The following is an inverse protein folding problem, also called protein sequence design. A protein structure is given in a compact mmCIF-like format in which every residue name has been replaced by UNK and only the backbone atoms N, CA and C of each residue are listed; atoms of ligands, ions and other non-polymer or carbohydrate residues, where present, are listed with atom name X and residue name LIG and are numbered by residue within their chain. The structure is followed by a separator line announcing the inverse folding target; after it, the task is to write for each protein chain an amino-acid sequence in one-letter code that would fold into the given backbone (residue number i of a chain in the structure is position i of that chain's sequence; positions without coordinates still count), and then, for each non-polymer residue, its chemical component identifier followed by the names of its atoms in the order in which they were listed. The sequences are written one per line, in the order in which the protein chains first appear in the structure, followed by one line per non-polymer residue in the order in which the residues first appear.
data_IF_817593908118
#
_entry.id   IF_817593908118
#
_cell.length_a   1.000
_cell.length_b   1.000
_cell.length_c   1.000
_cell.angle_alpha   90.00
_cell.angle_beta   90.00
_cell.angle_gamma   90.00
#
_symmetry.space_group_name_H-M   'P 1'
#
loop_
_entity.id
_entity.type
_entity.pdbx_description
1 polymer ?
#
# COMPACT_ATOMS: atom_id res chain seq x y z
N UNK A 1 25.43 -13.68 2.87
CA UNK A 1 24.69 -12.66 2.25
C UNK A 1 23.21 -12.96 1.91
N UNK A 2 22.39 -11.78 2.30
CA UNK A 2 20.61 -11.72 1.87
C UNK A 2 20.01 -10.13 1.75
N UNK A 3 19.53 -10.20 0.48
CA UNK A 3 19.08 -8.78 0.17
C UNK A 3 17.54 -8.69 0.22
N UNK A 4 17.09 -7.95 1.05
CA UNK A 4 15.56 -8.34 1.35
C UNK A 4 15.09 -6.67 0.57
N UNK A 5 14.01 -7.01 -0.75
CA UNK A 5 13.65 -6.06 -0.80
C UNK A 5 12.21 -5.62 -0.35
N UNK A 6 12.16 -3.80 0.16
CA UNK A 6 11.15 -3.44 0.84
C UNK A 6 10.05 -3.01 -0.50
N UNK A 7 8.74 -3.11 0.10
CA UNK A 7 7.39 -3.17 -0.65
C UNK A 7 7.76 -1.85 -0.84
N UNK A 8 8.03 -0.64 0.00
CA UNK A 8 7.74 0.69 -0.32
C UNK A 8 9.23 1.53 -0.05
N UNK A 9 9.06 3.04 0.12
CA UNK A 9 9.87 3.93 0.06
C UNK A 9 10.17 3.37 2.06
N UNK A 10 11.31 3.92 2.77
CA UNK A 10 11.76 3.44 3.85
C UNK A 10 10.60 4.14 4.55
N UNK A 11 9.93 3.96 5.60
CA UNK A 11 8.78 4.50 6.39
C UNK A 11 8.90 3.51 7.69
N UNK A 12 8.04 3.79 8.73
CA UNK A 12 7.65 3.57 9.93
C UNK A 12 7.31 1.81 9.99
N UNK A 13 6.66 1.46 9.03
CA UNK A 13 6.48 -0.13 9.04
C UNK A 13 7.93 -1.47 8.54
N UNK A 14 8.77 -0.21 8.10
CA UNK A 14 10.34 -0.78 8.12
C UNK A 14 11.46 -0.92 9.22
N UNK A 15 10.76 -0.34 10.22
CA UNK A 15 11.34 0.15 11.15
C UNK A 15 12.11 -1.07 12.12
N UNK A 16 11.35 -2.01 12.32
CA UNK A 16 11.78 -3.73 12.58
C UNK A 16 13.27 -3.77 12.00
N UNK A 17 13.11 -4.17 10.40
CA UNK A 17 14.31 -4.48 9.90
C UNK A 17 15.55 -3.58 9.57
N UNK A 18 15.33 -2.31 9.95
CA UNK A 18 16.75 -1.63 10.34
C UNK A 18 16.99 -2.08 11.62
N UNK A 19 16.11 -1.87 12.51
CA UNK A 19 16.68 -1.80 14.00
C UNK A 19 17.21 -3.38 14.06
N UNK A 20 16.56 -4.42 13.04
CA UNK A 20 17.53 -5.94 13.58
C UNK A 20 19.60 -5.66 12.82
N UNK A 21 19.28 -4.85 11.98
CA UNK A 21 20.30 -4.58 11.16
C UNK A 21 21.67 -3.89 11.78
N UNK A 22 21.02 -2.64 12.60
CA UNK A 22 21.22 -1.97 13.81
C UNK A 22 21.79 -2.53 14.27
N UNK A 23 21.23 -3.15 15.44
CA UNK A 23 21.19 -3.77 16.40
C UNK A 23 22.34 -5.08 16.64
N UNK A 24 22.61 -5.65 15.29
CA UNK A 24 22.94 -7.04 15.03
C UNK A 24 22.38 -8.25 15.00
N UNK A 25 21.64 -8.24 15.06
CA UNK A 25 20.33 -9.06 14.87
C UNK A 25 20.33 -9.83 13.88
N UNK A 26 20.88 -9.88 12.97
CA UNK A 26 21.14 -10.90 11.77
C UNK A 26 22.32 -11.56 11.63
N UNK A 27 23.40 -10.97 11.96
CA UNK A 27 24.91 -11.31 12.21
C UNK A 27 24.62 -11.59 13.51
N UNK A 28 23.66 -11.79 14.49
CA UNK A 28 23.89 -12.79 15.75
C UNK A 28 23.34 -14.13 15.00
N UNK A 29 22.78 -14.41 13.79
CA UNK A 29 22.16 -15.54 13.29
C UNK A 29 22.93 -15.87 11.41
N UNK A 30 24.33 -15.15 12.12
CA UNK A 30 25.23 -15.81 10.21
C UNK A 30 24.39 -14.91 9.32
N UNK A 31 24.00 -13.95 9.42
CA UNK A 31 23.41 -13.43 8.03
C UNK A 31 23.85 -12.19 7.93
N UNK A 32 23.54 -11.65 6.76
CA UNK A 32 24.63 -10.11 6.18
C UNK A 32 23.63 -10.10 5.35
N UNK A 33 23.20 -9.07 5.92
CA UNK A 33 21.67 -8.53 5.48
C UNK A 33 21.62 -7.09 4.76
N UNK A 34 21.02 -7.08 3.36
CA UNK A 34 21.38 -5.84 2.66
C UNK A 34 20.00 -5.64 2.40
N UNK A 35 19.43 -4.21 2.85
CA UNK A 35 17.91 -3.94 2.79
C UNK A 35 18.04 -3.01 1.12
N UNK A 36 17.28 -3.75 0.93
CA UNK A 36 17.17 -2.71 -0.75
C UNK A 36 15.56 -1.69 -0.70
N UNK A 37 15.32 -0.51 -0.74
CA UNK A 37 14.23 0.42 -0.67
C UNK A 37 13.42 -0.05 -1.78
N UNK A 38 12.18 0.43 -1.46
CA UNK A 38 11.08 -0.17 -2.26
C UNK A 38 10.59 1.54 -3.13
N UNK A 39 9.84 1.63 -3.37
CA UNK A 39 8.65 2.43 -4.14
C UNK A 39 7.79 2.93 -4.81
N UNK A 40 7.09 3.55 -5.45
CA UNK A 40 5.90 3.71 -6.50
C UNK A 40 5.89 2.79 -7.80
N UNK A 41 7.63 2.91 -8.26
CA UNK A 41 7.55 2.64 -9.50
C UNK A 41 8.84 1.17 -9.60
N UNK A 42 8.64 0.52 -8.37
CA UNK A 42 9.16 -0.89 -8.16
C UNK A 42 7.65 -1.69 -7.98
N UNK A 43 8.31 -2.84 -8.23
CA UNK A 43 7.21 -4.34 -7.78
C UNK A 43 8.40 -5.38 -7.53
N UNK A 44 7.86 -5.38 -5.95
CA UNK A 44 9.43 -6.25 -5.23
C UNK A 44 8.94 -8.12 -6.10
N UNK A 45 7.96 -8.41 -6.45
CA UNK A 45 7.64 -9.64 -7.24
C UNK A 45 8.98 -9.79 -8.33
N UNK A 46 8.69 -8.65 -9.39
CA UNK A 46 10.04 -8.44 -10.41
C UNK A 46 11.12 -8.42 -9.70
N UNK A 47 11.28 -7.72 -8.90
CA UNK A 47 12.72 -7.68 -8.33
C UNK A 47 13.54 -8.91 -7.84
N UNK A 48 12.63 -9.68 -7.28
CA UNK A 48 12.46 -11.17 -6.77
C UNK A 48 13.27 -12.26 -7.48
N UNK A 49 11.71 -12.26 -8.87
CA UNK A 49 12.29 -12.85 -10.45
C UNK A 49 13.17 -12.44 -10.62
N UNK A 50 14.10 -11.60 -10.48
CA UNK A 50 15.08 -11.09 -11.74
C UNK A 50 16.46 -11.63 -11.05
N UNK A 51 16.10 -12.26 -10.05
CA UNK A 51 17.54 -12.71 -8.70
C UNK A 51 17.96 -11.27 -8.34
N UNK A 52 16.94 -10.17 -8.52
CA UNK A 52 17.52 -8.79 -7.40
C UNK A 52 17.16 -8.76 -5.99
N UNK A 53 16.72 -9.61 -5.45
CA UNK A 53 16.84 -9.86 -4.20
C UNK A 53 16.65 -11.52 -3.86
N UNK A 54 16.58 -11.68 -2.44
CA UNK A 54 16.53 -13.17 -1.71
C UNK A 54 15.37 -13.29 -1.13
N UNK A 55 14.64 -12.06 -0.18
CA UNK A 55 13.53 -11.92 0.02
C UNK A 55 12.76 -10.81 -0.32
N UNK A 56 11.66 -10.92 -0.39
CA UNK A 56 10.71 -9.12 -0.16
C UNK A 56 9.38 -9.10 0.32
N UNK A 57 9.15 -7.95 1.17
CA UNK A 57 8.08 -7.30 1.59
C UNK A 57 7.18 -7.34 0.40
N UNK A 58 6.03 -7.88 0.60
CA UNK A 58 4.93 -7.65 -0.29
C UNK A 58 3.36 -7.73 0.24
N UNK A 59 2.19 -7.14 -0.41
CA UNK A 59 1.11 -7.11 -0.13
C UNK A 59 0.73 -8.54 -0.12
N UNK A 60 -0.52 -9.46 0.09
CA UNK A 60 -0.75 -10.56 -0.12
C UNK A 60 -1.54 -10.52 -1.20
N UNK A 61 -1.95 -9.97 -1.68
CA UNK A 61 -3.05 -9.49 -3.30
C UNK A 61 -1.94 -9.84 -4.28
N UNK A 62 -0.99 -9.22 -4.08
CA UNK A 62 0.27 -9.11 -5.33
C UNK A 62 1.10 -10.05 -5.17
N UNK A 63 1.40 -11.07 -4.35
CA UNK A 63 2.00 -11.73 -3.95
C UNK A 63 1.58 -13.29 -4.47
N UNK A 64 -0.22 -13.40 -4.29
CA UNK A 64 -1.01 -14.43 -5.29
C UNK A 64 -0.71 -14.19 -6.97
N UNK A 65 -1.07 -12.64 -7.35
CA UNK A 65 -1.10 -12.32 -8.68
C UNK A 65 0.52 -12.87 -9.09
N UNK A 66 1.09 -12.80 -8.31
CA UNK A 66 2.64 -13.46 -8.59
C UNK A 66 2.48 -14.65 -9.15
N UNK A 67 2.06 -15.62 -8.05
CA UNK A 67 2.20 -16.56 -8.01
C UNK A 67 1.31 -17.57 -8.96
N UNK A 68 0.11 -16.51 -9.19
CA UNK A 68 -0.94 -16.88 -10.26
C UNK A 68 -0.25 -17.32 -11.72
N UNK A 69 1.00 -16.16 -12.08
CA UNK A 69 1.46 -15.87 -13.53
C UNK A 69 2.98 -17.19 -13.02
N UNK A 70 3.26 -17.60 -12.41
CA UNK A 70 4.04 -18.97 -12.02
C UNK A 70 5.41 -18.56 -11.25
N UNK A 71 5.28 -16.97 -11.09
CA UNK A 71 6.34 -17.18 -9.90
C UNK A 71 6.12 -17.84 -8.47
N UNK A 72 7.06 -18.84 -8.17
CA UNK A 72 7.00 -19.89 -7.15
C UNK A 72 7.21 -19.27 -5.35
N UNK A 73 6.33 -18.24 -5.08
CA UNK A 73 6.75 -17.40 -4.18
C UNK A 73 6.04 -18.38 -2.85
N UNK A 74 6.56 -18.25 -1.55
CA UNK A 74 6.22 -18.86 -0.42
C UNK A 74 6.18 -17.27 0.94
N UNK A 75 4.99 -17.28 1.42
CA UNK A 75 4.94 -16.37 2.60
C UNK A 75 5.88 -17.23 3.92
N UNK A 76 7.09 -16.80 4.42
CA UNK A 76 7.31 -16.86 5.53
C UNK A 76 7.29 -16.41 6.76
N UNK A 77 6.88 -15.40 6.89
CA UNK A 77 6.47 -14.43 7.74
C UNK A 77 5.49 -13.28 7.49
N UNK A 78 4.39 -13.63 8.81
CA UNK A 78 3.34 -12.27 8.63
C UNK A 78 3.68 -11.17 9.94
N UNK A 79 4.29 -10.06 9.50
CA UNK A 79 4.59 -9.36 11.15
C UNK A 79 3.05 -8.87 11.44
N UNK A 80 2.20 -8.08 9.83
CA UNK A 80 1.45 -7.30 10.55
C UNK A 80 -0.04 -8.45 10.21
N UNK A 81 -0.90 -8.23 10.96
CA UNK A 81 -2.37 -8.81 11.38
C UNK A 81 -3.48 -8.31 10.66
N UNK A 82 -3.39 -6.80 10.65
CA UNK A 82 -4.53 -5.98 10.48
C UNK A 82 -3.83 -5.31 9.32
N UNK A 83 -5.08 -4.74 8.51
CA UNK A 83 -4.40 -3.63 7.23
C UNK A 83 -4.64 -2.27 7.84
N UNK A 84 -3.69 -1.36 7.61
CA UNK A 84 -3.82 -0.14 8.23
C UNK A 84 -4.05 0.94 7.07
N UNK A 85 -4.52 0.39 5.72
CA UNK A 85 -5.04 1.00 4.50
C UNK A 85 -6.28 1.85 4.77
N UNK A 86 -6.91 2.65 4.19
CA UNK A 86 -7.94 3.45 4.12
C UNK A 86 -7.90 4.81 3.48
N UNK A 87 -9.17 5.09 2.42
CA UNK A 87 -9.22 6.40 1.94
C UNK A 87 -9.48 7.22 3.09
N UNK A 88 -8.42 8.31 2.33
CA UNK A 88 -8.94 10.05 2.77
C UNK A 88 -9.01 11.03 1.88
N UNK A 89 -10.74 11.23 2.11
CA UNK A 89 -11.41 12.70 1.48
C UNK A 89 -11.65 13.80 2.14
N UNK A 90 -11.66 14.52 0.94
CA UNK A 90 -12.13 15.78 1.75
C UNK A 90 -13.60 16.08 2.07
N UNK A 91 -14.03 16.49 2.78
CA UNK A 91 -15.34 16.23 3.70
C UNK A 91 -16.11 16.93 2.31
N UNK A 92 -15.85 18.31 2.33
CA UNK A 92 -16.71 19.46 1.63
C UNK A 92 -17.22 18.92 0.18
N UNK A 93 -16.47 17.62 -0.44
CA UNK A 93 -16.85 17.28 -1.71
C UNK A 93 -17.79 16.60 -1.61
N UNK A 94 -18.88 16.35 -0.60
CA UNK A 94 -20.01 15.45 -0.11
C UNK A 94 -20.02 13.87 0.15
N UNK A 95 -18.88 13.27 -0.22
CA UNK A 95 -18.32 12.21 0.05
C UNK A 95 -19.33 11.41 1.67
N UNK A 96 -19.99 11.10 1.62
CA UNK A 96 -19.98 10.08 2.94
C UNK A 96 -20.13 8.92 3.00
N UNK A 97 -20.60 7.96 2.12
CA UNK A 97 -20.34 6.55 1.94
C UNK A 97 -20.04 6.34 0.48
N UNK A 98 -19.29 4.85 0.37
CA UNK A 98 -18.86 4.24 -0.97
C UNK A 98 -19.60 4.88 -1.92
N UNK A 99 -20.75 4.83 -2.08
CA UNK A 99 -21.54 5.19 -3.07
C UNK A 99 -21.75 6.52 -3.77
N UNK A 100 -20.81 7.65 -2.88
CA UNK A 100 -20.76 8.59 -3.36
C UNK A 100 -19.62 8.84 -3.97
N UNK A 101 -18.20 7.99 -4.87
CA UNK A 101 -17.55 7.55 -5.12
C UNK A 101 -17.49 7.95 -6.63
N UNK A 102 -19.13 8.03 -7.39
CA UNK A 102 -18.94 8.38 -8.44
C UNK A 102 -18.75 9.41 -9.03
N UNK A 103 -17.91 9.62 -10.21
CA UNK A 103 -17.71 11.15 -10.84
C UNK A 103 -15.94 11.97 -9.85
N UNK A 104 -15.89 11.07 -8.82
CA UNK A 104 -15.03 11.38 -7.88
C UNK A 104 -13.41 10.65 -8.81
N UNK A 105 -12.87 12.20 -8.26
CA UNK A 105 -10.86 11.43 -8.28
C UNK A 105 -10.90 11.03 -7.24
N UNK A 106 -9.92 9.49 -7.11
CA UNK A 106 -9.60 8.64 -6.15
C UNK A 106 -8.06 8.63 -6.41
N UNK A 107 -6.77 9.09 -6.02
CA UNK A 107 -5.46 8.41 -5.60
C UNK A 107 -5.34 7.17 -5.37
N UNK A 108 -4.94 6.52 -5.97
CA UNK A 108 -4.73 5.24 -5.66
C UNK A 108 -3.49 4.47 -5.90
N UNK A 109 -2.56 3.83 -4.90
CA UNK A 109 -0.89 3.35 -5.48
C UNK A 109 -1.18 1.88 -6.48
N UNK A 110 -0.06 1.68 -7.04
CA UNK A 110 0.16 0.50 -8.15
C UNK A 110 1.04 -0.06 -7.65
N UNK A 111 1.68 -1.12 -8.76
CA UNK A 111 2.11 -2.23 -8.43
C UNK A 111 1.97 -3.14 -7.12
N UNK A 112 0.39 -3.63 -7.41
CA UNK A 112 -0.02 -4.41 -6.46
C UNK A 112 -0.75 -3.94 -5.19
N UNK A 113 -0.89 -2.70 -4.82
CA UNK A 113 -0.67 -1.69 -3.89
C UNK A 113 -2.79 -1.64 -4.40
N UNK A 114 -3.23 -1.65 -5.61
CA UNK A 114 -4.27 -1.22 -5.95
C UNK A 114 -5.51 -2.52 -5.94
N UNK A 115 -5.01 -3.72 -5.35
CA UNK A 115 -6.05 -5.09 -5.43
C UNK A 115 -7.33 -4.35 -4.47
N UNK A 116 -6.90 -4.17 -2.71
CA UNK A 116 -8.03 -3.81 -2.22
C UNK A 116 -8.70 -2.77 -2.94
N UNK A 117 -8.17 -2.08 -3.09
CA UNK A 117 -9.01 -0.78 -4.22
C UNK A 117 -10.54 -1.10 -4.90
N UNK A 118 -9.33 -2.57 -6.19
CA UNK A 118 -10.54 -2.76 -7.14
C UNK A 118 -11.77 -3.71 -6.76
N UNK A 119 -11.33 -4.40 -5.83
CA UNK A 119 -12.28 -5.72 -5.01
C UNK A 119 -13.85 -4.56 -4.41
N UNK A 120 -12.89 -3.55 -4.07
CA UNK A 120 -13.98 -2.78 -3.40
C UNK A 120 -14.83 -2.00 -4.18
N UNK A 121 -14.15 -1.49 -5.13
CA UNK A 121 -15.61 -0.79 -6.50
C UNK A 121 -16.12 -1.81 -6.82
N UNK A 122 -15.66 -3.39 -7.29
CA UNK A 122 -16.47 -4.51 -7.66
C UNK A 122 -17.31 -4.30 -6.73
N UNK A 123 -17.22 -5.16 -5.70
CA UNK A 123 -17.95 -4.71 -4.83
C UNK A 123 -19.36 -3.76 -4.51
N UNK A 124 -18.87 -2.88 -5.14
CA UNK A 124 -19.77 -1.21 -5.11
C UNK A 124 -20.36 -1.50 -6.20
N UNK A 125 -20.07 -2.27 -7.43
CA UNK A 125 -20.67 -1.67 -8.80
C UNK A 125 -20.22 -0.63 -9.18
N UNK A 126 -19.23 -0.27 -9.21
CA UNK A 126 -18.42 1.17 -9.34
C UNK A 126 -17.33 0.91 -10.56
N UNK A 127 -16.99 1.12 -11.33
CA UNK A 127 -16.30 1.20 -12.50
C UNK A 127 -15.33 2.34 -11.75
N UNK A 128 -13.77 1.39 -12.43
CA UNK A 128 -12.87 2.40 -12.09
C UNK A 128 -11.54 2.88 -13.82
N UNK A 129 -12.86 3.26 -14.31
CA UNK A 129 -12.05 3.29 -16.12
C UNK A 129 -12.66 5.10 -16.21
N UNK A 130 -12.95 5.39 -15.17
CA UNK A 130 -13.96 7.03 -15.47
C UNK A 130 -15.26 6.95 -15.73
N UNK A 131 -15.54 8.37 -16.43
CA UNK A 131 -16.55 8.55 -16.27
C UNK A 131 -17.71 9.06 -15.15
N UNK A 132 -19.26 9.51 -15.70
CA UNK A 132 -20.13 9.97 -14.88
C UNK A 132 -20.37 9.22 -13.40
N UNK A 133 -20.55 7.60 -14.02
CA UNK A 133 -20.74 6.43 -13.46
C UNK A 133 -19.81 5.72 -12.48
N UNK A 134 -18.64 6.24 -13.05
CA UNK A 134 -17.77 5.53 -12.51
C UNK A 134 -16.40 6.52 -11.79
N UNK A 135 -15.34 5.72 -11.57
CA UNK A 135 -14.22 7.02 -10.77
C UNK A 135 -12.82 7.16 -11.46
N UNK A 136 -12.38 8.48 -11.59
CA UNK A 136 -11.59 8.37 -12.35
C UNK A 136 -9.79 8.31 -11.06
N UNK A 137 -9.54 6.77 -11.40
CA UNK A 137 -8.23 6.37 -10.57
C UNK A 137 -6.90 7.72 -10.97
N UNK A 138 -6.27 8.23 -9.77
CA UNK A 138 -5.14 9.19 -10.09
C UNK A 138 -4.41 8.10 -9.84
N UNK A 139 -3.10 7.89 -10.38
CA UNK A 139 -1.71 7.39 -9.71
C UNK A 139 -1.28 7.98 -8.90
N UNK A 140 -1.43 7.56 -7.68
CA UNK A 140 -0.51 7.91 -6.40
C UNK A 140 0.96 7.84 -6.42
N UNK A 141 1.93 9.09 -5.79
CA UNK A 141 2.98 8.55 -5.69
C UNK A 141 3.16 8.58 -3.94
N UNK A 142 4.61 8.61 -3.29
CA UNK A 142 4.72 8.35 -2.24
C UNK A 142 3.95 9.59 -0.95
N UNK A 143 4.05 10.74 -1.40
CA UNK A 143 3.42 11.96 -1.11
C UNK A 143 1.98 12.24 -0.85
N UNK A 144 1.35 13.05 -0.11
CA UNK A 144 -0.10 13.50 -0.06
C UNK A 144 -0.47 14.23 -1.02
N UNK A 145 -0.38 15.28 -1.64
CA UNK A 145 0.23 15.89 -2.56
C UNK A 145 -1.05 16.67 -3.29
N UNK A 146 -1.34 15.01 -3.95
CA UNK A 146 -2.95 15.03 -4.86
C UNK A 146 -3.73 15.62 -3.99
N UNK A 147 -4.14 15.43 -2.30
CA UNK A 147 -5.01 15.67 -1.73
C UNK A 147 -5.05 16.96 -1.78
N UNK A 148 -3.33 17.24 -1.26
CA UNK A 148 -3.46 18.80 -0.75
C UNK A 148 -4.08 19.90 -1.80
N UNK A 149 -3.22 19.42 -3.18
CA UNK A 149 -3.63 20.59 -3.71
C UNK A 149 -4.73 20.23 -4.60
N UNK A 150 -6.06 19.53 -4.15
CA UNK A 150 -7.37 19.27 -4.73
C UNK A 150 -7.35 18.79 -6.02
N UNK A 151 -6.08 18.02 -6.48
CA UNK A 151 -5.99 17.15 -7.68
C UNK A 151 -7.04 15.46 -7.56
N UNK A 152 -7.24 15.21 -6.42
CA UNK A 152 -8.26 14.37 -6.13
C UNK A 152 -9.01 14.56 -4.95
N UNK A 153 -10.20 14.14 -4.77
CA UNK A 153 -10.90 14.01 -4.15
C UNK A 153 -10.62 13.53 -2.80
N UNK A 154 -10.33 11.71 -2.80
CA UNK A 154 -9.64 11.02 -1.80
C UNK A 154 -8.22 10.79 -2.32
N UNK A 155 -7.18 10.47 -1.47
CA UNK A 155 -6.07 9.76 -1.25
C UNK A 155 -6.40 8.25 -0.70
N UNK A 156 -5.20 7.43 -1.20
CA UNK A 156 -4.89 6.25 -0.10
C UNK A 156 -4.06 7.05 0.84
N UNK A 157 -4.12 6.68 2.12
CA UNK A 157 -3.56 6.91 3.22
C UNK A 157 -3.23 5.26 4.26
N UNK A 158 -1.99 5.50 4.64
CA UNK A 158 -2.11 4.49 6.09
C UNK A 158 -1.93 5.23 7.27
N UNK A 159 -2.79 4.58 8.09
CA UNK A 159 -3.35 5.28 9.25
C UNK A 159 -1.88 5.61 9.89
N UNK A 160 -1.04 4.80 10.30
CA UNK A 160 0.14 5.32 10.61
C UNK A 160 1.26 5.89 9.76
N UNK A 161 1.28 6.45 8.69
CA UNK A 161 1.78 7.39 7.84
C UNK A 161 0.99 8.66 6.70
N UNK A 162 0.78 8.74 6.06
CA UNK A 162 -0.01 9.38 5.34
C UNK A 162 -0.91 10.21 5.76
N UNK A 163 -2.04 9.67 6.60
CA UNK A 163 -3.17 10.55 7.67
C UNK A 163 -2.38 11.11 8.23
N UNK A 164 -1.40 10.74 8.92
CA UNK A 164 -0.11 11.61 9.60
C UNK A 164 0.19 13.02 9.15
N UNK A 165 0.38 12.62 7.69
CA UNK A 165 1.12 14.07 6.95
C UNK A 165 0.01 14.60 6.58
N UNK A 166 -0.95 14.02 6.26
CA UNK A 166 -1.88 15.32 5.55
C UNK A 166 -2.15 16.36 7.22
N UNK A 167 -2.40 15.82 8.69
CA UNK A 167 -2.97 16.68 9.40
C UNK A 167 -1.34 17.85 9.85
N UNK A 168 -0.25 17.04 9.64
CA UNK A 168 0.92 18.12 9.70
C UNK A 168 0.97 18.71 8.49
N UNK A 169 0.02 18.64 7.98
CA UNK A 169 0.80 19.82 6.62
C UNK A 169 -0.96 20.79 7.10
N UNK A 170 -1.29 21.09 8.40
CA UNK A 170 -2.35 21.47 8.71
C UNK A 170 -3.90 21.53 8.39
N UNK A 171 -4.04 20.26 7.75
CA UNK A 171 -5.52 19.85 7.89
C UNK A 171 -6.25 19.40 9.00
N UNK A 172 -7.59 19.99 9.23
CA UNK A 172 -8.30 19.51 10.92
C UNK A 172 -9.04 18.22 9.92
N UNK A 173 -9.15 17.67 10.97
CA UNK A 173 -9.60 15.63 11.19
C UNK A 173 -11.19 15.95 10.63
N UNK A 174 -11.58 17.57 11.25
CA UNK A 174 -12.73 17.90 10.82
C UNK A 174 -13.07 18.08 9.45
N UNK A 175 -12.41 18.28 8.67
CA UNK A 175 -12.08 18.44 7.13
C UNK A 175 -12.20 17.11 6.28
N UNK A 176 -11.74 16.00 6.86
CA UNK A 176 -11.81 14.72 6.53
C UNK A 176 -13.03 13.58 6.93
N UNK A 177 -13.22 13.41 5.44
CA UNK A 177 -13.90 11.92 6.08
C UNK A 177 -12.75 10.61 5.70
N UNK A 178 -12.81 9.44 6.39
CA UNK A 178 -12.17 8.68 6.30
C UNK A 178 -12.61 7.35 5.97
N UNK A 179 -12.39 6.27 5.05
CA UNK A 179 -12.76 5.19 5.02
C UNK A 179 -11.85 4.22 5.07
N UNK A 180 -12.00 3.31 6.27
CA UNK A 180 -11.22 2.25 6.59
C UNK A 180 -11.19 0.81 5.84
N UNK A 181 -10.67 0.22 5.16
CA UNK A 181 -11.04 -0.90 4.12
C UNK A 181 -10.99 -2.16 4.96
N UNK A 182 -10.49 -1.96 6.55
CA UNK A 182 -11.16 -3.09 7.32
C UNK A 182 -12.59 -2.75 7.35
N UNK A 183 -13.29 -1.90 7.46
CA UNK A 183 -14.60 -1.60 7.84
C UNK A 183 -15.40 -2.12 6.64
N UNK A 184 -14.43 -2.28 5.44
CA UNK A 184 -15.53 -1.98 3.76
C UNK A 184 -15.43 -3.46 3.91
N UNK A 185 -14.33 -4.57 4.58
CA UNK A 185 -14.67 -5.98 4.27
C UNK A 185 -13.99 -6.37 3.01
N UNK A 186 -12.94 -5.59 2.78
CA UNK A 186 -11.73 -5.51 1.33
C UNK A 186 -10.46 -5.53 2.15
N UNK A 187 -10.02 -5.55 3.47
CA UNK A 187 -9.13 -5.61 4.16
C UNK A 187 -8.27 -7.11 3.76
N UNK A 188 -6.62 -6.51 3.36
CA UNK A 188 -6.01 -7.52 2.92
C UNK A 188 -4.48 -7.37 4.31
N UNK A 189 -3.80 -8.51 3.83
CA UNK A 189 -2.94 -8.91 4.85
C UNK A 189 -1.34 -8.20 4.14
N UNK A 190 -0.39 -7.04 4.85
CA UNK A 190 0.07 -6.32 4.28
C UNK A 190 1.50 -6.24 4.77
N UNK A 191 2.88 -5.98 4.11
CA UNK A 191 4.01 -6.43 4.21
C UNK A 191 4.48 -7.86 4.80
N UNK A 192 4.10 -8.69 4.51
CA UNK A 192 4.54 -10.19 4.49
C UNK A 192 5.47 -10.27 3.77
N UNK A 193 6.56 -11.54 4.50
CA UNK A 193 7.80 -12.12 3.84
C UNK A 193 7.49 -12.98 2.42
N UNK A 194 7.87 -12.80 2.00
CA UNK A 194 8.10 -14.01 0.73
C UNK A 194 9.43 -14.31 0.46
N UNK A 195 9.67 -15.32 -0.51
CA UNK A 195 10.89 -15.67 -0.90
C UNK A 195 10.50 -16.89 -1.85
N UNK A 196 11.04 -17.19 -2.95
CA UNK A 196 11.24 -18.14 -4.12
C UNK A 196 11.22 -20.18 -2.70
N UNK A 197 10.30 -20.79 -3.59
CA UNK A 197 10.25 -22.29 -3.41
C UNK A 197 11.96 -22.43 -3.97
#
# INVERSE_FOLDING_TARGET
EVRLQLQWVTQAQFAGYYVALKKGYYSDEDLDVTILPGGPDIAPPQVLAGGGADAMLNWMPSALAAREKGLPVVNIAQPFKSSGLMLTCWKDTGIKSPSDFKGKTIGVWFYGNEYPFLSWMSQEGISTDGGKDGITVLRQGFNVDPLLQRQADCISTMTYNEYGQVLDAGVSEDELVTFKYEDQGVATLEDGMYVLE
#
